data_IF_755416907698
#
_entry.id   IF_755416907698
#
_cell.length_a   1.000
_cell.length_b   1.000
_cell.length_c   1.000
_cell.angle_alpha   90.00
_cell.angle_beta   90.00
_cell.angle_gamma   90.00
#
_symmetry.space_group_name_H-M   'P 1'
#
loop_
_entity.id
_entity.type
_entity.pdbx_description
1 polymer ?
#
# COMPACT_ATOMS: atom_id res chain seq x y z
N UNK A 1 19.52 41.73 28.88
CA UNK A 1 19.75 40.34 28.35
C UNK A 1 19.10 39.36 28.26
N UNK A 2 17.38 39.25 28.24
CA UNK A 2 16.62 37.96 28.35
C UNK A 2 16.18 37.61 27.38
N UNK A 3 15.33 39.16 26.90
CA UNK A 3 14.47 39.81 25.65
C UNK A 3 14.87 39.27 24.52
N UNK A 4 16.40 39.58 24.73
CA UNK A 4 16.85 39.24 23.61
C UNK A 4 16.74 37.18 23.17
N UNK A 5 17.21 36.80 24.12
CA UNK A 5 17.34 35.18 24.30
C UNK A 5 15.62 34.48 23.86
N UNK A 6 14.91 35.80 24.09
CA UNK A 6 13.35 35.14 23.74
C UNK A 6 12.77 34.90 22.67
N UNK A 7 13.45 36.06 21.68
CA UNK A 7 13.07 36.49 20.38
C UNK A 7 14.19 35.41 19.18
N UNK A 8 15.24 35.15 19.63
CA UNK A 8 16.23 33.73 19.40
C UNK A 8 15.45 32.15 19.39
N UNK A 9 14.75 32.16 20.41
CA UNK A 9 13.97 30.98 20.50
C UNK A 9 13.00 30.49 19.60
N UNK A 10 11.97 31.49 19.35
CA UNK A 10 10.91 31.42 18.34
C UNK A 10 11.06 31.16 16.89
N UNK A 11 12.58 31.25 16.38
CA UNK A 11 13.08 30.56 14.70
C UNK A 11 13.58 29.63 15.17
N UNK A 12 13.43 29.04 16.19
CA UNK A 12 13.96 27.04 15.87
C UNK A 12 12.83 26.20 15.24
N UNK A 13 11.56 26.70 15.57
CA UNK A 13 10.15 26.29 15.22
C UNK A 13 10.09 26.26 14.19
N UNK A 14 10.07 26.94 12.95
CA UNK A 14 9.59 26.81 11.84
C UNK A 14 9.77 25.33 11.33
N UNK A 15 8.61 24.54 11.66
CA UNK A 15 8.86 23.25 11.09
C UNK A 15 8.01 23.23 9.47
N UNK A 16 9.25 22.73 9.06
CA UNK A 16 9.46 22.47 7.40
C UNK A 16 8.68 21.63 7.26
N UNK A 17 7.89 20.87 7.95
CA UNK A 17 6.35 19.81 7.31
C UNK A 17 5.70 21.01 6.68
N UNK A 18 5.04 21.65 6.51
CA UNK A 18 4.02 22.73 5.80
C UNK A 18 4.90 22.81 4.26
N UNK A 19 5.83 23.15 4.15
CA UNK A 19 6.40 22.88 2.72
C UNK A 19 6.70 21.88 1.89
N UNK A 20 6.81 20.88 3.00
CA UNK A 20 6.87 19.84 2.51
C UNK A 20 5.98 19.03 1.77
N UNK A 21 4.39 19.89 2.36
CA UNK A 21 2.83 19.50 1.45
C UNK A 21 2.97 20.25 0.65
N UNK A 22 3.38 21.36 0.01
CA UNK A 22 3.38 22.17 -0.95
C UNK A 22 3.10 21.25 -2.28
N UNK A 23 2.03 21.66 -2.65
CA UNK A 23 1.48 20.70 -4.11
C UNK A 23 1.04 19.32 -3.83
N UNK A 24 1.10 18.67 -2.77
CA UNK A 24 1.00 17.33 -2.50
C UNK A 24 -0.72 16.73 -3.08
N UNK A 25 -1.53 17.63 -2.88
CA UNK A 25 -3.09 17.46 -3.32
C UNK A 25 -2.82 17.74 -5.23
N UNK A 26 -2.45 18.51 -5.96
CA UNK A 26 -1.97 18.43 -7.40
C UNK A 26 -1.20 17.23 -7.78
N UNK A 27 -0.38 16.85 -6.69
CA UNK A 27 0.35 14.96 -7.31
C UNK A 27 -0.81 14.10 -7.14
N UNK A 28 -1.14 13.95 -6.17
CA UNK A 28 -1.92 13.08 -5.93
C UNK A 28 -3.44 13.22 -6.97
N UNK A 29 -3.78 13.86 -7.21
CA UNK A 29 -4.70 14.46 -8.67
C UNK A 29 -4.33 13.76 -10.39
N UNK A 30 -2.65 14.23 -9.93
CA UNK A 30 -2.13 13.32 -11.36
C UNK A 30 -1.62 11.54 -11.00
N UNK A 31 -2.35 10.93 -9.65
CA UNK A 31 -1.76 9.85 -9.68
C UNK A 31 -0.12 9.69 -8.96
N UNK A 32 0.35 10.76 -9.13
CA UNK A 32 1.97 10.79 -8.01
C UNK A 32 1.64 10.59 -6.82
N UNK A 33 2.71 10.06 -6.28
CA UNK A 33 3.01 9.97 -4.58
C UNK A 33 2.93 11.95 -4.06
N UNK A 34 2.20 11.52 -2.86
CA UNK A 34 2.26 12.98 -2.08
C UNK A 34 2.90 14.11 -1.73
N UNK A 35 3.94 12.79 -1.22
CA UNK A 35 5.64 13.15 -1.15
C UNK A 35 6.70 12.97 -2.38
N UNK A 36 7.27 13.63 -3.50
CA UNK A 36 8.33 13.11 -4.25
C UNK A 36 9.79 12.35 -4.14
N UNK A 37 9.48 11.94 -2.60
CA UNK A 37 10.70 11.29 -2.58
C UNK A 37 10.45 9.40 -2.43
N UNK A 38 8.86 9.54 -1.75
CA UNK A 38 8.16 8.16 -1.09
C UNK A 38 8.49 7.16 -2.41
N UNK A 39 7.89 7.18 -3.74
CA UNK A 39 8.22 6.39 -4.89
C UNK A 39 8.43 7.33 -6.28
N UNK A 40 8.59 6.83 -7.19
CA UNK A 40 8.74 7.62 -8.37
C UNK A 40 10.35 7.50 -8.71
N UNK A 41 10.71 8.15 -10.13
CA UNK A 41 11.79 7.80 -10.69
C UNK A 41 12.73 8.53 -10.03
N UNK A 42 12.88 9.52 -9.14
CA UNK A 42 13.21 10.56 -8.43
C UNK A 42 14.13 9.34 -7.47
N UNK A 43 13.53 8.47 -7.47
CA UNK A 43 14.20 7.37 -5.60
C UNK A 43 14.50 6.24 -6.02
N UNK A 44 13.71 5.65 -7.29
CA UNK A 44 13.87 4.22 -7.62
C UNK A 44 15.10 3.74 -8.75
N UNK A 45 14.86 5.10 -9.26
CA UNK A 45 16.72 4.90 -10.22
C UNK A 45 17.70 5.10 -9.25
N UNK A 46 18.74 4.92 -9.63
CA UNK A 46 20.27 4.55 -9.39
C UNK A 46 20.72 6.02 -9.92
N UNK A 47 21.19 6.87 -8.79
CA UNK A 47 21.96 8.25 -8.77
C UNK A 47 22.91 8.37 -9.86
N UNK A 48 23.74 7.34 -10.29
CA UNK A 48 24.99 6.89 -10.51
C UNK A 48 24.95 5.80 -11.67
N UNK A 49 25.96 5.38 -12.62
CA UNK A 49 26.20 4.27 -13.73
C UNK A 49 27.69 4.27 -13.76
N UNK A 50 28.18 3.26 -14.33
CA UNK A 50 29.98 3.13 -14.49
C UNK A 50 29.41 4.12 -15.69
N UNK A 51 30.75 4.42 -16.49
CA UNK A 51 31.30 5.02 -17.75
C UNK A 51 31.10 3.95 -18.47
N UNK A 52 31.64 2.94 -18.47
CA UNK A 52 31.14 1.83 -19.29
C UNK A 52 29.66 1.11 -19.33
N UNK A 53 28.92 1.75 -18.96
CA UNK A 53 27.29 1.64 -18.87
C UNK A 53 27.17 0.44 -18.17
N UNK A 54 27.69 0.10 -17.52
CA UNK A 54 27.24 -0.85 -16.05
C UNK A 54 26.50 -0.51 -15.04
N UNK A 55 25.68 -0.93 -14.29
CA UNK A 55 24.52 -0.37 -13.32
C UNK A 55 25.40 -0.52 -12.30
N UNK A 56 24.88 0.53 -11.89
CA UNK A 56 25.46 0.69 -9.82
C UNK A 56 24.86 -0.33 -9.31
N UNK A 57 25.85 -0.71 -8.86
CA UNK A 57 25.33 -1.68 -7.49
C UNK A 57 23.91 -1.71 -6.87
N UNK A 58 22.63 -2.37 -6.30
CA UNK A 58 21.70 -1.95 -5.58
C UNK A 58 21.92 -0.87 -4.37
N UNK A 59 21.05 0.01 -3.98
CA UNK A 59 21.95 0.49 -2.97
C UNK A 59 20.42 -0.10 -1.69
N UNK A 60 20.85 -0.42 -0.15
CA UNK A 60 20.27 -1.26 1.05
C UNK A 60 18.78 -0.51 0.74
N UNK A 61 18.94 0.72 0.77
CA UNK A 61 17.45 1.60 1.03
C UNK A 61 16.22 1.19 -0.25
N UNK A 62 17.17 0.86 -1.61
CA UNK A 62 16.11 0.44 -2.71
C UNK A 62 15.88 -1.56 -2.32
N UNK A 63 16.97 -2.06 -1.90
CA UNK A 63 16.78 -3.58 -1.55
C UNK A 63 15.38 -4.00 -0.40
N UNK A 64 15.91 -3.04 0.78
CA UNK A 64 14.73 -2.91 1.58
C UNK A 64 12.98 -2.50 1.03
N UNK A 65 13.28 -1.78 0.10
CA UNK A 65 12.02 -1.31 -0.44
C UNK A 65 11.06 -2.85 -0.79
N UNK A 66 12.33 -2.78 -2.03
CA UNK A 66 11.53 -3.48 -2.98
C UNK A 66 11.03 -5.39 -2.03
N UNK A 67 12.10 -5.85 -1.19
CA UNK A 67 11.68 -6.78 -0.16
C UNK A 67 10.30 -6.23 0.45
N UNK A 68 9.80 -5.16 1.06
CA UNK A 68 8.66 -4.59 2.00
C UNK A 68 7.48 -4.55 0.62
N UNK A 69 7.93 -4.53 -0.57
CA UNK A 69 6.49 -4.43 -1.67
C UNK A 69 6.60 -5.91 -1.96
N UNK A 70 7.70 -6.68 -2.22
CA UNK A 70 7.55 -8.51 -2.36
C UNK A 70 6.44 -8.84 -1.17
N UNK A 71 6.92 -8.69 0.17
CA UNK A 71 5.91 -9.15 1.25
C UNK A 71 4.69 -8.51 1.07
N UNK A 72 4.68 -7.76 0.75
CA UNK A 72 2.94 -6.51 0.52
C UNK A 72 2.38 -7.42 -0.02
N UNK A 73 2.27 -7.88 -1.28
CA UNK A 73 1.98 -8.59 -2.60
C UNK A 73 2.05 -9.79 -2.20
N UNK A 74 2.34 -10.57 -1.41
CA UNK A 74 2.18 -12.20 -1.24
C UNK A 74 1.08 -11.52 0.12
N UNK A 75 0.81 -10.92 0.88
CA UNK A 75 -0.06 -10.78 2.05
C UNK A 75 -1.28 -10.66 1.47
N UNK A 76 -1.14 -9.77 0.34
CA UNK A 76 -2.36 -9.35 -0.16
C UNK A 76 -3.21 -10.31 -1.22
N UNK A 77 -2.17 -11.07 -1.64
CA UNK A 77 -2.92 -12.11 -2.46
C UNK A 77 -3.09 -13.25 -1.94
N UNK A 78 -2.53 -13.42 -0.44
CA UNK A 78 -3.33 -14.45 0.44
C UNK A 78 -4.71 -14.09 1.09
N UNK A 79 -4.80 -12.39 1.25
CA UNK A 79 -5.57 -12.25 1.82
C UNK A 79 -6.89 -12.81 0.84
N UNK A 80 -6.53 -12.29 -0.49
CA UNK A 80 -7.44 -12.34 -1.77
C UNK A 80 -7.71 -13.98 -1.68
N UNK A 81 -7.22 -14.87 -1.81
CA UNK A 81 -6.94 -16.39 -1.89
C UNK A 81 -8.25 -16.64 -0.70
N UNK A 82 -8.47 -16.06 0.60
CA UNK A 82 -8.87 -16.80 2.26
C UNK A 82 -9.90 -16.47 1.96
N UNK A 83 -10.33 -15.26 1.56
CA UNK A 83 -11.67 -14.51 1.04
C UNK A 83 -12.47 -15.13 -0.42
N UNK A 84 -11.71 -15.74 -1.14
CA UNK A 84 -11.95 -16.18 -2.33
C UNK A 84 -12.50 -17.77 -1.57
N UNK A 85 -12.08 -18.27 -1.26
CA UNK A 85 -12.14 -19.72 -0.84
C UNK A 85 -13.41 -19.87 0.68
N UNK A 86 -13.38 -18.55 1.37
CA UNK A 86 -14.58 -18.14 2.04
C UNK A 86 -15.93 -17.71 1.46
N UNK A 87 -15.73 -17.60 0.06
CA UNK A 87 -16.95 -17.09 -0.76
C UNK A 87 -17.21 -18.14 -1.58
N UNK A 88 -16.35 -19.38 -1.97
CA UNK A 88 -16.76 -20.57 -2.47
C UNK A 88 -17.54 -21.09 -1.57
N UNK A 89 -16.99 -21.85 -0.04
CA UNK A 89 -17.27 -22.36 0.99
C UNK A 89 -18.61 -22.19 1.05
N UNK A 90 -19.25 -20.87 1.53
CA UNK A 90 -20.62 -20.59 1.92
C UNK A 90 -21.58 -20.31 0.79
N UNK A 91 -21.05 -20.51 -0.88
CA UNK A 91 -21.54 -20.57 -2.01
C UNK A 91 -22.24 -22.18 -2.08
N UNK A 92 -21.04 -22.60 -1.78
CA UNK A 92 -21.53 -24.40 -1.66
C UNK A 92 -22.15 -24.79 -0.83
N UNK A 93 -22.49 -24.24 0.56
CA UNK A 93 -23.06 -24.31 1.74
C UNK A 93 -24.53 -24.12 1.34
N UNK A 94 -25.06 -23.01 0.64
CA UNK A 94 -25.89 -22.24 0.39
C UNK A 94 -26.38 -22.96 -1.06
N UNK A 95 -25.85 -23.81 -1.58
CA UNK A 95 -26.16 -24.75 -2.77
C UNK A 95 -26.84 -26.38 -2.12
N UNK A 96 -25.97 -26.62 -1.23
CA UNK A 96 -26.26 -27.66 -0.59
C UNK A 96 -27.55 -27.53 0.41
N UNK A 97 -27.65 -26.61 1.04
CA UNK A 97 -28.75 -26.13 1.93
C UNK A 97 -30.36 -25.99 0.67
N UNK A 98 -30.26 -25.37 -0.77
CA UNK A 98 -31.39 -25.43 -1.25
C UNK A 98 -31.71 -26.42 -1.74
N UNK A 99 -30.42 -27.67 -1.92
CA UNK A 99 -30.71 -29.11 -2.50
C UNK A 99 -31.55 -29.90 -1.64
N UNK A 100 -31.32 -29.66 0.13
CA UNK A 100 -31.90 -30.30 1.04
C UNK A 100 -33.70 -29.82 1.17
N UNK A 101 -33.90 -28.69 0.79
CA UNK A 101 -34.83 -27.87 1.09
C UNK A 101 -35.61 -28.36 0.12
N UNK A 102 -35.18 -28.19 -1.19
CA UNK A 102 -35.96 -28.99 -2.30
C UNK A 102 -36.20 -30.48 -1.85
N UNK A 103 -35.43 -31.39 -1.91
CA UNK A 103 -36.03 -32.86 -1.73
C UNK A 103 -36.51 -32.97 -0.52
N UNK A 104 -36.95 -32.15 0.94
CA UNK A 104 -38.09 -31.99 1.47
C UNK A 104 -39.08 -31.34 1.30
N UNK A 105 -39.48 -30.82 0.48
CA UNK A 105 -40.58 -30.46 -0.66
C UNK A 105 -40.85 -31.04 -1.03
N UNK A 106 -40.28 -32.08 -1.85
CA UNK A 106 -41.15 -33.02 -2.65
C UNK A 106 -41.28 -34.33 -1.97
N UNK A 107 -40.35 -34.69 -1.02
CA UNK A 107 -41.20 -35.87 0.41
C UNK A 107 -42.77 -35.57 0.77
N UNK A 108 -42.53 -33.85 1.12
CA UNK A 108 -43.87 -33.45 1.82
C UNK A 108 -45.32 -33.41 0.42
N UNK A 109 -45.16 -33.84 -0.87
CA UNK A 109 -46.05 -33.37 -2.15
C UNK A 109 -46.21 -35.19 -2.62
N UNK A 110 -45.49 -35.59 -1.93
CA UNK A 110 -45.53 -37.27 -2.25
C UNK A 110 -46.39 -38.13 -1.68
N UNK A 111 -46.54 -37.40 -0.35
CA UNK A 111 -47.45 -37.40 0.98
C UNK A 111 -48.77 -37.47 0.94
#
# INVERSE_FOLDING_TARGET
MAALRLLLSSVRRLHCGAAARAGSQWRLQQGLAANPSDYGPLTELPDWSYADGRPAPPMKGQLRRKAQREKFAVSETSCTAVTGNGCWITGMAAQAAREVAGRRKEEAECS
#
